data_IF_037621427459
#
_entry.id   IF_037621427459
#
_cell.length_a   1.000
_cell.length_b   1.000
_cell.length_c   1.000
_cell.angle_alpha   90.00
_cell.angle_beta   90.00
_cell.angle_gamma   90.00
#
_symmetry.space_group_name_H-M   'P 1'
#
loop_
_entity.id
_entity.type
_entity.pdbx_description
1 polymer ?
#
# COMPACT_ATOMS: atom_id res chain seq x y z
N UNK A 1 2.11 8.69 -3.53
CA UNK A 1 1.09 7.36 -2.96
C UNK A 1 1.09 6.54 -3.67
N UNK A 2 0.81 6.76 -4.76
CA UNK A 2 0.36 5.12 -5.39
C UNK A 2 1.81 4.20 -5.68
N UNK A 3 2.85 5.43 -5.99
CA UNK A 3 4.74 4.83 -6.03
C UNK A 3 4.90 3.84 -4.42
N UNK A 4 4.65 4.28 -3.52
CA UNK A 4 4.98 4.08 -2.25
C UNK A 4 4.01 2.42 -1.96
N UNK A 5 2.72 2.28 -2.66
CA UNK A 5 2.25 1.46 -2.59
C UNK A 5 2.45 -0.14 -2.71
N UNK A 6 2.92 0.59 -4.11
CA UNK A 6 3.70 -0.53 -5.02
C UNK A 6 5.05 -0.97 -4.48
N UNK A 7 5.84 0.10 -4.06
CA UNK A 7 7.14 -0.45 -3.21
C UNK A 7 6.46 -1.14 -2.33
N UNK A 8 5.64 -1.17 -1.39
CA UNK A 8 5.04 -1.90 -0.20
C UNK A 8 4.68 -3.28 -0.64
N UNK A 9 4.44 -3.15 -2.01
CA UNK A 9 3.46 -5.09 -2.79
C UNK A 9 4.62 -5.25 -3.18
N UNK A 10 5.72 -4.93 -3.59
CA UNK A 10 7.02 -5.55 -3.60
C UNK A 10 7.83 -5.82 -3.28
N UNK A 11 7.84 -5.00 -1.52
CA UNK A 11 8.78 -5.91 -0.66
C UNK A 11 7.75 -7.05 -0.13
N UNK A 12 6.56 -7.11 0.51
CA UNK A 12 5.97 -8.29 0.57
C UNK A 12 6.11 -9.33 -0.60
N UNK A 13 6.18 -8.96 -1.80
CA UNK A 13 6.09 -9.82 -3.16
C UNK A 13 7.55 -10.87 -2.84
N UNK A 14 8.44 -9.95 -2.33
CA UNK A 14 9.75 -10.33 -2.78
C UNK A 14 10.26 -11.36 -1.42
N UNK A 15 9.51 -10.54 -0.51
CA UNK A 15 9.57 -11.54 0.88
C UNK A 15 9.14 -13.24 0.43
N UNK A 16 7.67 -13.15 0.24
CA UNK A 16 7.36 -14.30 -0.04
C UNK A 16 7.36 -15.23 -1.06
N UNK A 17 8.54 -15.03 -2.34
CA UNK A 17 9.39 -15.46 -3.19
C UNK A 17 10.51 -15.93 -2.42
N UNK A 18 11.25 -15.21 -2.09
CA UNK A 18 12.55 -15.89 -1.42
C UNK A 18 12.10 -17.02 -0.30
N UNK A 19 10.88 -16.73 0.71
CA UNK A 19 11.02 -17.32 2.08
C UNK A 19 11.30 -16.19 3.32
N UNK A 20 10.80 -16.50 4.62
CA UNK A 20 11.00 -16.01 5.34
C UNK A 20 12.67 -16.31 5.72
N UNK A 21 13.12 -17.34 5.62
CA UNK A 21 14.63 -17.47 6.28
C UNK A 21 15.62 -17.02 5.70
N UNK A 22 15.61 -17.03 4.35
CA UNK A 22 16.65 -16.06 3.35
C UNK A 22 16.40 -14.53 3.41
N UNK A 23 14.91 -14.18 2.74
CA UNK A 23 14.58 -12.93 3.02
C UNK A 23 14.02 -12.48 3.86
N UNK A 24 14.45 -12.50 5.53
CA UNK A 24 13.45 -11.63 6.15
C UNK A 24 14.36 -10.75 6.54
N UNK A 25 15.82 -10.83 7.02
CA UNK A 25 16.60 -10.11 7.29
C UNK A 25 16.65 -8.84 6.01
N UNK A 26 16.83 -9.12 4.96
CA UNK A 26 17.16 -7.94 4.20
C UNK A 26 15.31 -7.04 3.60
N UNK A 27 14.30 -7.73 4.04
CA UNK A 27 12.69 -7.82 4.27
C UNK A 27 12.54 -6.70 5.19
N UNK A 28 13.08 -7.06 5.92
CA UNK A 28 12.84 -6.24 7.53
C UNK A 28 13.58 -4.50 7.47
N UNK A 29 14.78 -4.88 6.69
CA UNK A 29 15.16 -3.42 6.93
C UNK A 29 14.98 -2.23 5.23
N UNK A 30 14.49 -3.06 5.01
CA UNK A 30 13.72 -2.65 3.57
C UNK A 30 11.75 -2.30 4.06
N UNK A 31 11.13 -3.04 5.20
CA UNK A 31 10.20 -2.44 5.60
C UNK A 31 9.99 -1.35 6.37
N UNK A 32 11.18 -1.42 7.33
CA UNK A 32 11.62 -0.58 8.61
C UNK A 32 11.52 0.74 7.52
N UNK A 33 12.08 1.05 6.52
CA UNK A 33 12.54 2.16 5.73
C UNK A 33 10.66 2.59 4.54
N UNK A 34 10.77 1.89 4.67
CA UNK A 34 9.18 1.89 4.08
C UNK A 34 8.19 2.42 4.73
N UNK A 35 7.90 1.97 6.13
CA UNK A 35 6.94 2.40 7.26
C UNK A 35 7.71 3.88 7.51
N UNK A 36 8.85 4.46 7.57
CA UNK A 36 9.01 5.95 7.48
C UNK A 36 8.44 6.88 6.65
N UNK A 37 8.73 6.31 5.52
CA UNK A 37 8.48 6.77 4.24
C UNK A 37 6.90 7.08 3.87
N UNK A 38 5.52 5.61 4.51
CA UNK A 38 4.42 5.88 4.85
C UNK A 38 4.16 6.76 5.70
N UNK A 39 4.69 6.73 6.75
CA UNK A 39 4.31 7.83 7.88
C UNK A 39 4.14 9.27 7.05
N UNK A 40 5.70 9.65 6.30
CA UNK A 40 5.63 11.03 6.16
C UNK A 40 5.00 11.38 4.60
N UNK A 41 4.29 10.01 4.26
CA UNK A 41 3.53 10.82 3.30
C UNK A 41 2.15 10.66 3.67
N UNK A 42 1.75 10.22 5.35
CA UNK A 42 -0.11 10.12 5.70
C UNK A 42 -0.32 8.89 5.36
N UNK A 43 0.16 7.88 4.93
CA UNK A 43 0.03 6.77 4.97
C UNK A 43 0.21 5.87 6.15
N UNK A 44 -0.89 6.45 7.20
CA UNK A 44 -0.25 6.02 9.06
C UNK A 44 -0.71 4.55 8.89
N UNK A 45 -1.69 3.85 8.11
CA UNK A 45 -1.74 2.38 8.24
C UNK A 45 -1.21 1.52 7.76
N UNK A 46 -0.01 1.86 6.40
CA UNK A 46 0.54 1.49 5.64
C UNK A 46 2.17 1.36 6.66
N UNK A 47 2.27 2.27 7.48
CA UNK A 47 3.56 2.27 7.99
C UNK A 47 3.43 1.65 9.57
N UNK A 48 2.13 1.31 9.90
CA UNK A 48 1.99 0.38 11.12
C UNK A 48 2.03 -0.76 10.77
N UNK A 49 1.28 -0.98 9.72
CA UNK A 49 1.43 -2.33 9.23
C UNK A 49 2.67 -3.22 8.19
N UNK A 50 3.16 -2.14 7.89
CA UNK A 50 4.93 -2.46 7.49
C UNK A 50 5.69 -2.47 8.93
N UNK A 51 5.56 -1.98 9.59
CA UNK A 51 6.11 -1.73 11.29
C UNK A 51 6.00 -3.33 12.03
N UNK A 52 4.85 -3.84 11.82
CA UNK A 52 4.12 -5.08 12.90
C UNK A 52 4.72 -6.43 11.91
N UNK A 53 5.15 -5.87 10.63
CA UNK A 53 5.75 -7.09 9.72
C UNK A 53 7.08 -7.34 10.29
N UNK A 54 7.78 -5.88 9.76
CA UNK A 54 9.10 -5.46 10.36
C UNK A 54 9.41 -6.54 11.49
N UNK A 55 8.95 -6.44 12.43
CA UNK A 55 9.25 -6.01 14.23
C UNK A 55 8.92 -7.65 13.99
N UNK A 56 7.90 -8.56 13.29
CA UNK A 56 7.80 -10.09 13.15
C UNK A 56 9.20 -10.93 12.36
N UNK A 57 9.40 -10.34 11.58
CA UNK A 57 10.41 -10.70 10.98
C UNK A 57 12.22 -10.62 11.71
N UNK A 58 12.43 -9.81 12.47
CA UNK A 58 13.24 -9.31 13.18
C UNK A 58 13.26 -9.97 14.86
N UNK A 59 11.97 -10.23 15.21
CA UNK A 59 12.21 -11.38 16.68
C UNK A 59 12.40 -12.82 16.23
N UNK A 60 12.09 -12.91 14.75
CA UNK A 60 11.61 -14.57 14.27
C UNK A 60 13.21 -15.79 14.26
N UNK A 61 14.63 -14.63 13.87
CA UNK A 61 15.46 -15.79 14.43
C UNK A 61 16.16 -15.64 15.69
N UNK A 62 15.86 -14.90 16.59
CA UNK A 62 16.02 -15.28 18.07
C UNK A 62 15.00 -15.97 18.65
N UNK A 63 14.04 -16.57 17.92
CA UNK A 63 13.06 -17.62 18.74
C UNK A 63 13.63 -19.26 18.80
N UNK A 64 13.05 -19.87 19.42
CA UNK A 64 13.81 -21.27 19.63
C UNK A 64 12.79 -22.02 18.25
N UNK A 65 11.71 -21.99 18.78
CA UNK A 65 10.43 -21.64 17.49
C UNK A 65 10.11 -21.38 16.64
N UNK A 66 10.17 -21.20 15.51
CA UNK A 66 9.85 -20.47 13.91
C UNK A 66 8.72 -20.35 14.12
N UNK A 67 8.59 -19.00 14.77
CA UNK A 67 6.58 -18.84 14.28
C UNK A 67 6.44 -18.40 12.94
N UNK A 68 5.88 -19.05 11.77
CA UNK A 68 5.62 -18.65 10.57
C UNK A 68 4.15 -17.84 10.77
N UNK A 69 2.89 -18.07 11.94
CA UNK A 69 1.99 -17.45 11.38
C UNK A 69 1.82 -15.75 11.72
N UNK A 70 2.51 -15.49 12.57
CA UNK A 70 2.81 -14.25 12.81
C UNK A 70 3.13 -13.12 11.74
N UNK A 71 4.06 -13.30 10.96
CA UNK A 71 4.81 -13.04 10.02
C UNK A 71 3.89 -13.14 8.87
N UNK A 72 3.29 -14.64 8.80
CA UNK A 72 1.50 -14.36 7.45
C UNK A 72 0.84 -14.05 8.25
N UNK A 73 0.31 -13.46 8.89
CA UNK A 73 -0.84 -12.68 9.53
C UNK A 73 -0.60 -11.32 9.02
N UNK A 74 0.72 -10.73 9.22
CA UNK A 74 0.74 -9.60 8.85
C UNK A 74 1.03 -9.13 7.60
N UNK A 75 1.67 -10.31 7.12
CA UNK A 75 1.61 -10.05 5.09
C UNK A 75 0.15 -10.23 4.94
N UNK A 76 -1.06 -10.95 5.07
CA UNK A 76 -2.12 -10.47 4.66
C UNK A 76 -2.65 -10.01 4.68
N UNK A 77 -2.63 -8.84 6.44
CA UNK A 77 -2.96 -7.96 6.53
C UNK A 77 -2.39 -6.54 5.58
N UNK A 78 -1.29 -6.63 5.16
CA UNK A 78 -1.11 -5.93 4.49
C UNK A 78 -1.13 -5.95 3.03
N UNK A 79 -1.36 -6.66 2.72
CA UNK A 79 -2.01 -7.15 1.60
C UNK A 79 -3.30 -6.71 1.32
N UNK A 80 -4.62 -6.86 1.96
CA UNK A 80 -5.62 -6.71 2.06
C UNK A 80 -5.56 -5.33 2.37
N UNK A 81 -4.95 -4.67 3.16
CA UNK A 81 -4.85 -2.96 2.71
C UNK A 81 -4.30 -1.87 1.71
N UNK A 82 -3.43 -2.86 0.78
CA UNK A 82 -2.54 -2.74 -0.71
C UNK A 82 -4.45 -2.69 -1.44
N UNK A 83 -4.83 -3.28 -1.29
CA UNK A 83 -6.06 -4.02 -2.25
C UNK A 83 -7.19 -2.86 -2.11
N UNK A 84 -7.92 -2.23 -0.82
CA UNK A 84 -8.60 -1.37 -0.33
C UNK A 84 -7.74 -0.57 -1.24
N UNK A 85 -6.83 0.60 -0.65
CA UNK A 85 -6.48 1.78 -1.15
C UNK A 85 -6.54 1.80 -3.09
N UNK A 86 -6.31 0.26 -3.42
CA UNK A 86 -6.38 0.63 -5.28
C UNK A 86 -7.68 0.54 -5.41
N UNK A 87 -8.71 0.11 -4.80
CA UNK A 87 -9.89 0.12 -5.22
C UNK A 87 -10.94 1.44 -4.68
N UNK A 88 -10.03 1.85 -3.85
CA UNK A 88 -10.42 3.40 -3.54
C UNK A 88 -9.83 4.37 -4.73
N UNK A 89 -8.61 4.34 -4.87
CA UNK A 89 -8.26 4.99 -6.01
C UNK A 89 -8.94 4.81 -7.71
N UNK A 90 -9.34 3.90 -7.77
CA UNK A 90 -10.16 3.20 -8.59
C UNK A 90 -11.23 3.93 -8.57
N UNK A 91 -12.06 4.19 -7.58
CA UNK A 91 -13.16 4.65 -7.24
C UNK A 91 -13.07 5.91 -8.13
N UNK A 92 -12.25 6.91 -6.85
CA UNK A 92 -11.62 8.32 -7.36
C UNK A 92 -11.30 8.61 -8.99
N UNK A 93 -10.97 7.93 -9.40
CA UNK A 93 -10.46 8.19 -10.66
C UNK A 93 -11.79 8.12 -11.24
N UNK A 94 -13.13 7.07 -11.14
CA UNK A 94 -14.13 6.88 -11.98
C UNK A 94 -14.84 8.28 -11.72
N UNK A 95 -14.79 8.75 -10.08
CA UNK A 95 -15.54 10.13 -9.89
C UNK A 95 -15.08 11.28 -10.46
N UNK A 96 -13.96 11.18 -10.78
CA UNK A 96 -13.28 12.74 -11.50
C UNK A 96 -13.86 11.93 -13.07
N UNK A 97 -13.52 11.30 -13.65
CA UNK A 97 -14.45 11.01 -15.05
C UNK A 97 -15.67 11.50 -14.97
N UNK A 98 -16.58 11.38 -14.36
CA UNK A 98 -18.20 11.49 -14.27
C UNK A 98 -17.83 13.13 -14.01
N UNK A 99 -17.50 13.70 -13.54
CA UNK A 99 -17.13 15.06 -12.71
C UNK A 99 -16.72 16.08 -14.04
N UNK A 100 -15.60 15.74 -14.56
CA UNK A 100 -15.12 16.03 -16.18
C UNK A 100 -15.90 15.91 -17.25
N UNK A 101 -17.14 14.78 -17.30
CA UNK A 101 -18.07 14.82 -18.41
C UNK A 101 -18.73 15.85 -18.56
N UNK A 102 -19.49 15.89 -16.84
CA UNK A 102 -20.61 16.80 -16.64
C UNK A 102 -19.96 18.06 -16.91
N UNK A 103 -18.77 18.76 -16.57
CA UNK A 103 -18.35 19.78 -16.95
C UNK A 103 -18.82 19.89 -18.54
N UNK A 104 -17.92 19.45 -19.32
CA UNK A 104 -18.00 19.09 -21.03
C UNK A 104 -19.33 19.55 -21.39
N UNK A 105 -19.99 19.42 -20.44
CA UNK A 105 -21.80 19.02 -21.00
C UNK A 105 -22.36 20.47 -21.29
N UNK A 106 -21.90 21.28 -19.91
CA UNK A 106 -22.22 22.62 -19.21
C UNK A 106 -21.74 23.52 -20.16
N UNK A 107 -20.43 23.55 -20.38
CA UNK A 107 -19.74 24.46 -21.30
C UNK A 107 -20.33 24.72 -22.89
N UNK A 108 -20.70 23.52 -22.93
CA UNK A 108 -21.19 23.35 -24.72
C UNK A 108 -22.72 24.11 -24.61
N UNK A 109 -23.63 24.18 -23.14
CA UNK A 109 -24.45 24.49 -23.34
C UNK A 109 -24.61 26.26 -22.76
N UNK A 110 -23.46 27.06 -23.20
CA UNK A 110 -23.54 28.37 -23.42
C UNK A 110 -24.77 28.91 -24.75
N UNK A 111 -25.89 29.52 -24.80
CA UNK A 111 -26.18 29.89 -25.70
C UNK A 111 -25.69 30.83 -25.80
N UNK A 112 -24.78 31.26 -27.25
CA UNK A 112 -24.65 32.64 -27.73
C UNK A 112 -25.77 33.63 -27.72
N UNK A 113 -25.60 34.02 -26.30
CA UNK A 113 -26.98 35.40 -26.55
C UNK A 113 -25.99 36.74 -27.18
N UNK A 114 -26.94 37.06 -28.15
CA UNK A 114 -27.06 38.02 -29.37
C UNK A 114 -26.68 39.53 -28.21
N UNK A 115 -24.89 40.40 -28.72
CA UNK A 115 -25.03 41.61 -28.95
C UNK A 115 -24.26 41.62 -30.52
#
# INVERSE_FOLDING_TARGET
>A
MTQLLDELERAVTDLLQSGLDTGGPAACARLRTLAVRCEDAGLHTGAALARELETALEARPHALEKDNLTPAACICRLARYLELCREKAQEDAIVRRWQARGQDSQDTQKPGGNL
#
